data_IF_860966949901
#
_entry.id   IF_860966949901
#
_cell.length_a   1.000
_cell.length_b   1.000
_cell.length_c   1.000
_cell.angle_alpha   90.00
_cell.angle_beta   90.00
_cell.angle_gamma   90.00
#
_symmetry.space_group_name_H-M   'P 1'
#
loop_
_entity.id
_entity.type
_entity.pdbx_description
1 polymer ?
#
# COMPACT_ATOMS: atom_id res chain seq x y z
N UNK A 1 34.56 -4.45 39.81
CA UNK A 1 34.16 -5.94 39.45
C UNK A 1 33.04 -5.70 38.29
N UNK A 2 34.23 -5.82 36.93
CA UNK A 2 33.46 -6.20 35.76
C UNK A 2 32.16 -6.93 35.38
N UNK A 3 31.30 -6.26 35.63
CA UNK A 3 29.43 -7.52 35.35
C UNK A 3 29.81 -7.75 33.81
N UNK A 4 29.85 -9.28 34.26
CA UNK A 4 30.21 -9.96 32.59
C UNK A 4 29.24 -10.20 31.94
N UNK A 5 28.03 -9.09 31.68
CA UNK A 5 27.09 -8.76 30.83
C UNK A 5 26.35 -7.35 31.37
N UNK A 6 25.74 -6.85 29.98
CA UNK A 6 24.61 -5.32 30.27
C UNK A 6 23.61 -6.06 30.44
N UNK A 7 22.82 -5.87 31.72
CA UNK A 7 21.47 -6.59 31.91
C UNK A 7 20.41 -5.27 31.32
N UNK A 8 20.54 -4.42 31.35
CA UNK A 8 19.28 -3.15 30.92
C UNK A 8 19.52 -2.41 29.61
N UNK A 9 18.36 -2.72 28.44
CA UNK A 9 18.07 -2.36 27.84
C UNK A 9 18.83 -0.24 27.69
N UNK A 10 18.90 0.30 28.48
CA UNK A 10 18.97 1.48 29.02
C UNK A 10 20.74 1.65 28.77
N UNK A 11 21.58 1.17 29.31
CA UNK A 11 22.87 0.85 29.82
C UNK A 11 23.32 0.23 28.31
N UNK A 12 23.36 -0.57 27.39
CA UNK A 12 23.70 -0.71 26.23
C UNK A 12 22.67 -1.53 25.35
N UNK A 13 22.19 -0.47 24.39
CA UNK A 13 21.35 -0.93 23.48
C UNK A 13 20.92 -1.89 22.59
N UNK A 14 22.61 -2.11 22.22
CA UNK A 14 23.61 -3.10 21.34
C UNK A 14 23.87 -3.97 21.43
N UNK A 15 24.16 -4.09 23.19
CA UNK A 15 24.72 -5.28 23.51
C UNK A 15 24.17 -5.96 24.68
N UNK A 16 22.75 -5.84 24.97
CA UNK A 16 22.01 -6.29 25.96
C UNK A 16 21.63 -7.45 26.27
N UNK A 17 22.05 -8.33 27.33
CA UNK A 17 21.92 -9.90 27.43
C UNK A 17 23.25 -10.75 26.35
N UNK A 18 24.63 -10.31 26.19
CA UNK A 18 25.08 -10.78 25.37
C UNK A 18 26.74 -10.88 26.13
N UNK A 19 27.36 -12.11 26.31
CA UNK A 19 28.41 -11.59 27.37
C UNK A 19 29.92 -11.17 25.69
N UNK A 20 30.74 -11.07 26.65
CA UNK A 20 32.12 -10.18 25.73
C UNK A 20 32.44 -11.02 24.84
N UNK A 21 32.78 -12.59 24.35
CA UNK A 21 32.72 -13.25 23.42
C UNK A 21 31.51 -13.19 22.65
N UNK A 22 30.34 -13.39 22.74
CA UNK A 22 29.11 -13.36 21.78
C UNK A 22 29.24 -11.75 21.38
N UNK A 23 29.27 -10.61 21.95
CA UNK A 23 29.58 -9.51 20.96
C UNK A 23 30.82 -9.46 20.07
N UNK A 24 31.93 -10.28 20.74
CA UNK A 24 33.27 -10.12 19.66
C UNK A 24 32.52 -11.04 18.36
N UNK A 25 31.87 -12.16 18.20
CA UNK A 25 31.64 -12.67 17.45
C UNK A 25 30.38 -12.13 16.53
N UNK A 26 29.21 -11.54 16.96
CA UNK A 26 28.59 -11.10 16.22
C UNK A 26 29.32 -9.84 15.66
N UNK A 27 30.42 -8.81 16.14
CA UNK A 27 31.12 -7.84 15.45
C UNK A 27 31.28 -8.34 14.48
N UNK A 28 32.69 -9.44 14.59
CA UNK A 28 32.83 -10.09 12.99
C UNK A 28 31.84 -10.15 11.94
N UNK A 29 30.54 -10.98 12.67
CA UNK A 29 29.36 -11.70 11.34
C UNK A 29 28.81 -10.10 10.45
N UNK A 30 28.97 -9.25 11.74
CA UNK A 30 28.62 -7.67 10.94
C UNK A 30 29.45 -7.41 9.89
N UNK A 31 30.68 -7.18 10.12
CA UNK A 31 31.82 -6.51 9.69
C UNK A 31 32.22 -7.80 8.20
N UNK A 32 32.37 -8.70 8.47
CA UNK A 32 32.23 -9.94 7.61
C UNK A 32 31.18 -9.75 6.49
N UNK A 33 29.72 -9.55 6.71
CA UNK A 33 28.94 -9.20 5.67
C UNK A 33 28.93 -7.67 5.19
N UNK A 34 29.18 -6.88 5.70
CA UNK A 34 29.32 -5.33 5.14
C UNK A 34 30.55 -5.62 4.46
N UNK A 35 31.63 -6.44 4.64
CA UNK A 35 33.03 -6.33 3.59
C UNK A 35 32.61 -7.02 2.49
N UNK A 36 31.88 -8.10 2.61
CA UNK A 36 31.02 -9.16 0.66
C UNK A 36 29.95 -7.47 0.45
N UNK A 37 29.16 -7.07 0.80
CA UNK A 37 28.27 -6.33 0.24
C UNK A 37 28.88 -4.99 -0.19
N UNK A 38 29.86 -4.64 0.37
CA UNK A 38 31.43 -3.57 -0.48
C UNK A 38 31.79 -4.26 -1.53
N UNK A 39 32.34 -5.37 -1.35
CA UNK A 39 32.79 -6.49 -2.29
C UNK A 39 32.00 -6.42 -3.55
N UNK A 40 30.69 -6.75 -3.17
CA UNK A 40 29.60 -6.80 -4.14
C UNK A 40 29.06 -5.68 -5.28
N UNK A 41 28.88 -4.34 -4.08
CA UNK A 41 29.09 -2.99 -5.00
C UNK A 41 30.23 -2.61 -5.84
N UNK A 42 31.52 -2.87 -5.18
CA UNK A 42 32.09 -2.92 -6.17
C UNK A 42 32.01 -3.48 -7.62
N UNK A 43 32.00 -4.73 -7.51
CA UNK A 43 31.74 -5.64 -8.58
C UNK A 43 30.65 -5.30 -9.39
N UNK A 44 29.63 -4.29 -9.04
CA UNK A 44 28.60 -4.12 -9.52
C UNK A 44 29.01 -2.70 -10.63
N UNK A 45 29.78 -1.78 -9.61
CA UNK A 45 30.35 -0.34 -10.41
C UNK A 45 31.26 -1.17 -11.47
N UNK A 46 32.43 -2.14 -11.55
CA UNK A 46 32.86 -2.82 -12.30
C UNK A 46 32.49 -3.16 -14.04
N UNK A 47 30.78 -4.08 -13.57
CA UNK A 47 30.02 -4.34 -14.70
C UNK A 47 29.45 -3.08 -15.37
N UNK A 48 30.86 -2.94 -16.58
CA UNK A 48 30.11 -1.49 -17.48
C UNK A 48 28.64 -2.10 -18.01
N UNK A 49 27.79 -1.50 -18.03
CA UNK A 49 26.66 -1.12 -18.84
C UNK A 49 26.92 -1.97 -20.38
N UNK A 50 26.15 -2.72 -21.17
CA UNK A 50 26.34 -3.40 -22.00
C UNK A 50 26.11 -1.71 -23.40
N UNK A 51 26.54 -2.08 -24.40
CA UNK A 51 26.65 -0.86 -25.81
C UNK A 51 24.57 -1.16 -25.79
N UNK A 52 24.13 -1.97 -25.84
CA UNK A 52 22.45 -2.07 -26.27
C UNK A 52 21.83 -1.16 -24.87
N UNK A 53 22.79 -1.41 -23.42
CA UNK A 53 22.48 -0.73 -22.14
C UNK A 53 21.94 1.03 -22.40
N UNK A 54 23.53 1.14 -22.76
CA UNK A 54 23.68 2.88 -22.97
C UNK A 54 22.97 3.39 -23.93
N UNK A 55 22.70 2.61 -25.23
CA UNK A 55 22.18 3.38 -25.97
C UNK A 55 20.51 3.55 -25.97
N UNK A 56 19.88 2.30 -25.11
CA UNK A 56 18.86 2.54 -24.48
C UNK A 56 18.52 3.87 -23.49
N UNK A 57 19.47 3.69 -22.68
CA UNK A 57 19.41 4.79 -21.57
C UNK A 57 19.87 6.21 -22.11
N UNK A 58 20.55 6.38 -23.58
CA UNK A 58 20.21 7.80 -24.02
C UNK A 58 18.90 8.30 -25.10
N UNK A 59 18.74 7.02 -25.29
CA UNK A 59 17.16 7.15 -25.52
C UNK A 59 16.05 7.84 -25.00
N UNK A 60 15.95 7.21 -23.39
CA UNK A 60 15.18 7.58 -22.60
C UNK A 60 15.45 9.25 -22.38
N UNK A 61 16.71 9.13 -22.44
CA UNK A 61 16.97 10.77 -21.70
C UNK A 61 16.38 11.37 -23.35
N UNK A 62 16.38 11.33 -24.53
CA UNK A 62 15.75 12.13 -25.63
C UNK A 62 14.37 12.42 -25.09
N UNK A 63 14.02 10.89 -25.12
CA UNK A 63 12.36 11.69 -24.52
C UNK A 63 11.97 11.85 -23.89
N UNK A 64 12.72 12.31 -22.56
CA UNK A 64 12.55 13.34 -21.56
C UNK A 64 12.70 14.57 -21.66
N UNK A 65 13.64 14.89 -22.67
CA UNK A 65 13.83 15.62 -23.20
C UNK A 65 12.84 16.48 -24.14
N UNK A 66 12.74 15.80 -24.95
CA UNK A 66 11.56 16.16 -25.89
C UNK A 66 10.17 16.34 -25.48
N UNK A 67 9.65 15.44 -24.93
CA UNK A 67 8.53 15.37 -23.87
C UNK A 67 8.34 16.22 -22.65
N UNK A 68 8.57 17.36 -22.59
CA UNK A 68 8.42 18.46 -21.63
C UNK A 68 7.09 18.83 -21.25
N UNK A 69 7.33 19.12 -19.98
CA UNK A 69 6.04 19.48 -19.40
C UNK A 69 5.76 20.82 -19.48
N UNK A 70 4.54 21.13 -19.69
CA UNK A 70 4.80 22.87 -20.09
C UNK A 70 4.64 23.63 -18.59
N UNK A 71 5.36 24.82 -18.88
CA UNK A 71 5.50 25.40 -17.13
C UNK A 71 4.43 25.31 -16.53
N UNK A 72 4.71 25.06 -14.82
CA UNK A 72 3.58 25.09 -14.09
C UNK A 72 2.72 26.59 -13.93
N UNK A 73 1.45 26.55 -14.67
CA UNK A 73 0.69 27.27 -13.56
C UNK A 73 0.14 26.75 -12.89
N UNK A 74 0.79 27.04 -11.36
CA UNK A 74 0.26 26.84 -10.53
C UNK A 74 -1.42 27.26 -10.12
N UNK A 75 -2.09 26.44 -10.45
CA UNK A 75 -3.72 27.36 -9.62
C UNK A 75 -3.42 27.70 -8.23
N UNK A 76 -3.53 28.72 -8.03
CA UNK A 76 -3.41 29.42 -6.42
C UNK A 76 -4.49 28.18 -5.76
N UNK A 77 -4.13 27.90 -5.28
CA UNK A 77 -4.84 26.72 -3.88
C UNK A 77 -5.35 27.52 -2.77
N UNK A 78 -6.65 27.80 -2.95
CA UNK A 78 -7.21 28.62 -1.69
C UNK A 78 -7.51 27.74 -0.67
N UNK A 79 -6.66 28.73 0.45
CA UNK A 79 -6.34 27.66 1.82
C UNK A 79 -8.26 26.88 2.42
N UNK A 80 -8.31 25.94 2.25
CA UNK A 80 -9.67 25.55 2.82
C UNK A 80 -10.20 23.83 2.57
N UNK A 81 -9.40 23.45 1.67
CA UNK A 81 -9.85 22.03 0.86
C UNK A 81 -9.01 20.81 1.00
N UNK A 82 -9.11 20.47 2.82
CA UNK A 82 -8.64 19.30 2.27
C UNK A 82 -9.71 17.91 2.18
N UNK A 83 -9.11 17.45 0.94
CA UNK A 83 -9.95 16.22 0.71
C UNK A 83 -8.76 15.41 0.63
N UNK A 84 -9.10 13.94 1.10
CA UNK A 84 -8.12 13.32 1.04
C UNK A 84 -7.51 13.15 -0.41
N UNK A 85 -5.93 13.52 -0.31
CA UNK A 85 -5.17 13.66 -1.58
C UNK A 85 -4.98 12.25 -2.57
N UNK A 86 -5.71 11.62 -2.45
CA UNK A 86 -6.11 10.10 -3.48
C UNK A 86 -4.93 10.40 -4.80
N UNK A 87 -4.76 11.73 -5.66
CA UNK A 87 -3.46 11.33 -6.58
C UNK A 87 -2.35 12.64 -6.23
N UNK A 88 -1.30 11.33 -6.71
CA UNK A 88 0.21 12.20 -6.67
C UNK A 88 0.88 13.45 -7.67
N UNK A 89 1.04 14.13 -6.32
CA UNK A 89 1.79 15.22 -7.57
C UNK A 89 2.37 15.30 -8.44
N UNK A 90 1.97 15.36 -9.29
CA UNK A 90 2.74 15.19 -10.79
C UNK A 90 3.59 16.60 -11.38
N UNK A 91 3.47 17.48 -10.82
CA UNK A 91 4.42 18.59 -10.70
C UNK A 91 5.69 18.97 -10.64
N UNK A 92 6.67 19.11 -12.00
CA UNK A 92 8.06 19.20 -12.39
C UNK A 92 8.71 17.99 -12.55
N UNK A 93 7.39 16.77 -13.21
CA UNK A 93 8.02 15.55 -13.60
C UNK A 93 7.76 15.48 -14.94
N UNK A 94 8.88 14.94 -15.99
CA UNK A 94 9.11 14.93 -17.53
C UNK A 94 7.37 14.56 -17.45
N UNK A 95 6.47 14.38 -18.78
CA UNK A 95 5.25 13.71 -19.47
C UNK A 95 5.54 12.18 -19.61
N UNK A 96 6.60 12.55 -20.35
CA UNK A 96 7.01 10.94 -20.31
C UNK A 96 6.65 10.48 -19.45
N UNK A 97 7.47 10.52 -18.15
CA UNK A 97 7.58 9.64 -17.04
C UNK A 97 6.23 9.31 -16.09
N UNK A 98 5.43 10.48 -16.51
CA UNK A 98 3.99 10.72 -16.04
C UNK A 98 3.20 9.54 -16.78
N UNK A 99 3.59 9.69 -18.08
CA UNK A 99 2.64 8.79 -19.27
C UNK A 99 3.07 7.37 -18.36
N UNK A 100 4.41 6.57 -18.82
CA UNK A 100 5.07 5.91 -18.32
C UNK A 100 4.47 5.61 -16.87
N UNK A 101 4.59 6.37 -15.77
CA UNK A 101 3.21 5.43 -14.59
C UNK A 101 2.16 5.51 -14.99
N UNK A 102 1.72 5.86 -15.83
CA UNK A 102 -0.14 5.24 -15.79
C UNK A 102 -0.29 4.84 -17.00
N UNK A 103 0.44 4.02 -18.16
CA UNK A 103 0.62 3.04 -18.30
C UNK A 103 0.97 2.12 -17.78
N UNK A 104 2.34 1.57 -16.56
CA UNK A 104 2.00 0.83 -16.16
C UNK A 104 1.10 0.65 -14.93
N UNK A 105 0.66 1.83 -14.41
CA UNK A 105 -0.46 1.40 -13.31
C UNK A 105 -2.27 0.98 -14.29
N UNK A 106 -2.27 1.24 -15.37
CA UNK A 106 -3.36 0.91 -16.00
C UNK A 106 -2.91 -1.18 -16.81
N UNK A 107 -2.10 -1.33 -16.69
CA UNK A 107 -1.34 -2.66 -16.79
C UNK A 107 -1.35 -3.51 -16.00
N UNK A 108 -1.07 -2.94 -14.39
CA UNK A 108 -1.37 -3.89 -13.18
C UNK A 108 -2.52 -3.50 -12.75
N UNK A 109 -3.64 -2.96 -13.12
CA UNK A 109 -4.93 -3.07 -13.27
C UNK A 109 -5.73 -3.88 -13.72
N UNK A 110 -5.24 -3.89 -15.51
CA UNK A 110 -5.87 -5.35 -16.53
C UNK A 110 -5.57 -6.37 -15.58
N UNK A 111 -4.04 -6.48 -15.42
CA UNK A 111 -3.67 -7.65 -14.50
C UNK A 111 -4.04 -8.21 -13.17
N UNK A 112 -4.54 -7.09 -12.32
CA UNK A 112 -4.74 -7.51 -11.50
C UNK A 112 -6.18 -7.93 -11.61
N UNK A 113 -7.29 -7.41 -12.64
CA UNK A 113 -8.86 -7.79 -12.46
C UNK A 113 -8.41 -9.50 -13.40
N UNK A 114 -8.02 -9.55 -14.24
CA UNK A 114 -7.68 -10.87 -14.62
C UNK A 114 -7.19 -11.84 -13.61
N UNK A 115 -6.43 -11.63 -12.58
CA UNK A 115 -5.99 -12.50 -11.97
C UNK A 115 -6.99 -12.53 -10.90
N UNK A 116 -7.71 -11.24 -10.55
CA UNK A 116 -8.99 -11.83 -9.68
C UNK A 116 -10.09 -12.47 -10.67
N UNK A 117 -10.21 -12.57 -11.89
CA UNK A 117 -11.18 -13.10 -12.68
C UNK A 117 -11.08 -15.33 -12.41
N UNK A 118 -9.50 -15.61 -12.26
CA UNK A 118 -8.66 -16.95 -12.38
C UNK A 118 -9.06 -17.38 -11.01
N UNK A 119 -8.47 -16.47 -9.95
CA UNK A 119 -8.62 -17.14 -8.51
C UNK A 119 -10.19 -17.86 -8.68
N UNK A 120 -9.95 -18.94 -7.82
CA UNK A 120 -11.03 -19.38 -7.19
C UNK A 120 -12.09 -19.13 -6.38
N UNK A 121 -13.11 -18.45 -6.59
CA UNK A 121 -14.36 -17.33 -6.03
C UNK A 121 -14.28 -17.40 -4.15
N UNK A 122 -12.86 -17.18 -3.52
CA UNK A 122 -12.96 -17.72 -2.07
C UNK A 122 -11.74 -16.57 -1.32
N UNK A 123 -11.33 -15.32 -2.17
CA UNK A 123 -10.30 -14.30 -1.25
C UNK A 123 -11.44 -12.98 -1.07
N UNK A 124 -12.62 -13.36 -1.60
CA UNK A 124 -12.96 -12.02 -1.42
C UNK A 124 -14.79 -12.10 -1.55
N UNK A 125 -15.58 -10.82 -0.61
CA UNK A 125 -16.99 -10.72 -0.80
C UNK A 125 -17.60 -10.72 -2.06
N UNK A 126 -18.77 -12.08 -2.40
CA UNK A 126 -19.46 -12.37 -3.70
C UNK A 126 -20.53 -11.31 -3.82
N UNK A 127 -21.36 -11.44 -2.21
CA UNK A 127 -22.77 -11.57 -2.25
C UNK A 127 -22.87 -10.46 -1.02
N UNK A 128 -23.71 -9.43 -0.73
CA UNK A 128 -24.07 -8.04 0.09
C UNK A 128 -25.35 -8.39 0.21
N UNK A 129 -25.50 -8.60 1.63
CA UNK A 129 -27.14 -8.82 2.09
C UNK A 129 -27.36 -7.07 2.65
N UNK A 130 -28.68 -6.82 2.30
CA UNK A 130 -28.79 -5.38 2.70
C UNK A 130 -30.68 -5.81 2.81
N UNK A 131 -31.05 -5.29 4.38
CA UNK A 131 -32.60 -5.61 4.82
C UNK A 131 -32.78 -6.89 3.57
N UNK A 132 -33.86 -6.88 2.99
CA UNK A 132 -34.52 -7.96 1.95
C UNK A 132 -33.50 -8.88 0.99
N UNK A 133 -32.89 -7.83 0.15
CA UNK A 133 -31.74 -8.18 -0.81
C UNK A 133 -30.85 -8.48 -0.29
N UNK A 134 -30.32 -9.09 -1.82
CA UNK A 134 -29.22 -9.98 -1.75
C UNK A 134 -28.40 -9.26 -3.30
N UNK A 135 -27.29 -8.97 -3.61
CA UNK A 135 -26.76 -8.75 -4.58
C UNK A 135 -25.48 -8.60 -4.93
N UNK A 136 -25.19 -9.26 -5.90
CA UNK A 136 -23.63 -9.47 -5.89
C UNK A 136 -22.88 -8.55 -6.11
N UNK A 137 -21.73 -8.46 -5.70
CA UNK A 137 -20.33 -7.58 -5.66
C UNK A 137 -19.80 -7.34 -7.08
N UNK A 138 -19.89 -6.19 -7.72
CA UNK A 138 -18.97 -6.05 -8.87
C UNK A 138 -17.76 -5.49 -8.90
N UNK A 139 -17.22 -4.86 -7.66
CA UNK A 139 -15.98 -4.25 -7.60
C UNK A 139 -15.58 -4.64 -5.79
N UNK A 140 -14.89 -5.77 -6.12
CA UNK A 140 -14.09 -5.52 -4.04
C UNK A 140 -13.58 -3.92 -3.74
N UNK A 141 -14.48 -4.03 -2.47
CA UNK A 141 -13.76 -2.55 -1.46
C UNK A 141 -12.71 -3.54 -0.44
N UNK A 142 -12.24 -2.12 -0.20
CA UNK A 142 -11.04 -2.36 0.48
C UNK A 142 -11.85 -2.82 1.97
N UNK A 143 -12.79 -3.25 2.64
CA UNK A 143 -13.26 -4.06 3.83
C UNK A 143 -11.91 -4.37 4.97
N UNK A 144 -11.69 -4.40 6.33
CA UNK A 144 -10.80 -4.56 6.93
C UNK A 144 -10.91 -5.93 6.86
N UNK A 145 -9.38 -6.66 6.94
CA UNK A 145 -9.28 -7.98 6.41
C UNK A 145 -9.87 -9.33 6.86
N UNK A 146 -10.38 -9.27 7.96
CA UNK A 146 -11.52 -9.97 8.81
C UNK A 146 -12.86 -10.12 7.52
N UNK A 147 -13.25 -9.25 7.30
CA UNK A 147 -14.44 -8.54 6.79
C UNK A 147 -14.54 -9.26 5.30
N UNK A 148 -13.39 -8.66 4.69
CA UNK A 148 -12.66 -8.63 3.13
C UNK A 148 -12.75 -10.21 2.55
N UNK A 149 -12.34 -11.47 3.23
CA UNK A 149 -12.42 -12.75 3.35
C UNK A 149 -13.55 -13.16 3.61
N UNK A 150 -14.74 -12.60 3.68
CA UNK A 150 -15.87 -13.51 3.96
C UNK A 150 -16.87 -13.45 2.73
N UNK A 151 -17.12 -14.50 2.41
CA UNK A 151 -17.55 -14.56 0.90
C UNK A 151 -19.06 -14.16 0.93
N UNK A 152 -19.76 -13.27 2.12
CA UNK A 152 -21.22 -13.04 1.97
C UNK A 152 -20.91 -11.64 3.33
N UNK A 153 -21.23 -10.39 2.69
CA UNK A 153 -21.20 -9.59 4.13
C UNK A 153 -22.50 -8.95 4.31
N UNK A 154 -23.03 -8.76 5.54
CA UNK A 154 -24.12 -8.10 5.60
C UNK A 154 -24.23 -7.23 6.40
N UNK A 155 -25.34 -5.93 5.68
CA UNK A 155 -25.06 -4.59 5.84
C UNK A 155 -26.28 -4.24 6.55
N UNK A 156 -26.55 -3.61 7.42
CA UNK A 156 -27.59 -2.88 8.04
C UNK A 156 -28.32 -1.54 7.23
N UNK A 157 -29.38 -1.43 6.90
CA UNK A 157 -30.05 -1.22 6.07
C UNK A 157 -30.23 0.60 5.88
N UNK A 158 -30.45 0.84 7.55
CA UNK A 158 -30.22 2.40 8.27
C UNK A 158 -28.78 2.69 8.34
N UNK A 159 -28.10 1.87 9.70
CA UNK A 159 -26.90 2.76 10.02
C UNK A 159 -25.54 2.55 8.76
N UNK A 160 -25.81 1.36 7.87
CA UNK A 160 -25.15 0.90 6.86
C UNK A 160 -23.30 0.21 7.82
N UNK A 161 -23.73 -0.07 9.24
CA UNK A 161 -22.57 -1.09 9.58
C UNK A 161 -22.60 -2.52 8.97
N UNK A 162 -22.23 -2.97 8.65
CA UNK A 162 -20.96 -4.16 8.44
C UNK A 162 -20.98 -5.30 9.61
N UNK A 163 -21.56 -6.35 9.27
CA UNK A 163 -21.21 -7.43 10.01
C UNK A 163 -20.80 -8.80 9.50
N UNK A 164 -20.09 -9.76 10.20
CA UNK A 164 -19.75 -11.20 9.76
C UNK A 164 -20.94 -12.32 9.91
N UNK A 165 -22.31 -12.23 10.20
CA UNK A 165 -22.97 -13.08 10.08
C UNK A 165 -24.68 -12.58 10.19
N UNK A 166 -25.50 -12.89 10.06
CA UNK A 166 -26.89 -12.91 9.91
C UNK A 166 -27.23 -12.69 11.41
N UNK A 167 -26.73 -13.64 11.86
CA UNK A 167 -27.37 -13.27 14.01
C UNK A 167 -26.53 -12.12 14.15
N UNK A 168 -25.88 -11.65 13.73
CA UNK A 168 -25.38 -10.20 14.32
C UNK A 168 -25.95 -9.11 13.66
N UNK A 169 -26.81 -9.36 12.61
CA UNK A 169 -27.53 -8.56 11.61
C UNK A 169 -28.78 -8.46 12.54
N UNK A 170 -29.11 -9.55 12.65
CA UNK A 170 -30.56 -9.59 13.59
C UNK A 170 -30.93 -8.76 14.78
N UNK A 171 -29.59 -9.21 15.53
CA UNK A 171 -28.94 -8.36 17.06
C UNK A 171 -29.18 -6.87 16.79
N UNK A 172 -28.41 -6.30 15.62
CA UNK A 172 -28.29 -5.30 15.75
C UNK A 172 -28.98 -4.29 15.09
N UNK A 173 -30.48 -4.72 14.40
CA UNK A 173 -31.29 -4.40 13.19
C UNK A 173 -32.50 -4.48 14.76
N UNK A 174 -32.58 -5.38 15.83
CA UNK A 174 -33.74 -4.97 16.73
C UNK A 174 -32.38 -3.59 18.07
N UNK A 175 -31.51 -3.63 17.92
CA UNK A 175 -30.66 -2.86 18.60
C UNK A 175 -30.68 -1.42 18.28
N UNK A 176 -31.00 -1.44 16.59
CA UNK A 176 -30.44 0.11 16.13
C UNK A 176 -31.25 1.35 16.61
N UNK A 177 -30.77 2.27 16.36
CA UNK A 177 -31.62 3.51 16.71
C UNK A 177 -32.17 4.51 15.70
N UNK A 178 -31.32 3.97 14.50
CA UNK A 178 -31.30 4.72 13.30
C UNK A 178 -32.81 3.70 12.08
N UNK A 179 -33.65 5.27 12.06
CA UNK A 179 -34.51 4.89 10.82
C UNK A 179 -34.73 5.47 9.50
N UNK A 180 -33.11 6.48 9.75
CA UNK A 180 -33.39 7.34 8.47
C UNK A 180 -31.75 7.80 8.74
N UNK A 181 -31.35 7.86 7.31
CA UNK A 181 -29.76 8.19 7.63
C UNK A 181 -29.61 9.73 8.21
N UNK A 182 -28.24 9.26 8.97
CA UNK A 182 -27.52 10.53 9.65
C UNK A 182 -27.81 11.64 8.67
N UNK A 183 -28.05 12.90 9.47
CA UNK A 183 -27.98 14.33 8.51
C UNK A 183 -28.92 15.18 8.39
N UNK A 184 -29.36 16.36 7.75
CA UNK A 184 -30.30 17.21 7.97
C UNK A 184 -31.33 16.82 6.49
N UNK A 185 -32.53 17.19 6.82
CA UNK A 185 -33.33 16.78 5.73
C UNK A 185 -33.47 17.79 5.12
N UNK A 186 -33.23 17.78 3.93
CA UNK A 186 -32.88 19.06 2.95
C UNK A 186 -34.22 18.93 2.03
N UNK A 187 -34.85 17.80 1.40
CA UNK A 187 -36.00 17.68 0.60
C UNK A 187 -37.16 16.07 0.85
N UNK A 188 -38.15 15.97 0.77
CA UNK A 188 -38.68 15.22 0.75
C UNK A 188 -39.91 15.23 -0.06
#
# INVERSE_FOLDING_TARGET
MAHDTHFTIEACPKYHNLTPSQCKEMHERHKKREDERRRALTHLKSSSSTAEQRAYRDRIKENRLTMKSPRPVSPKREPGEEGPKRQADFSGIPLYDVRLFQEAQALVADKLEAELKTLPNTRGTKYLQMGKYEMEVWYQSPYPDDYARLPKLYLCEFCLKYMKTKTILFRHANKCVWKHPPGEEVYR
#
